data_IF_456279425076
#
_entry.id   IF_456279425076
#
_cell.length_a   1.000
_cell.length_b   1.000
_cell.length_c   1.000
_cell.angle_alpha   90.00
_cell.angle_beta   90.00
_cell.angle_gamma   90.00
#
_symmetry.space_group_name_H-M   'P 1'
#
loop_
_entity.id
_entity.type
_entity.pdbx_description
1 polymer ?
#
# COMPACT_ATOMS: atom_id res chain seq x y z
N UNK A 1 -4.01 17.82 10.06
CA UNK A 1 -3.29 17.35 8.68
C UNK A 1 -4.00 16.26 8.40
N UNK A 2 -4.80 16.04 7.09
CA UNK A 2 -5.73 15.17 6.35
C UNK A 2 -4.70 13.40 6.52
N UNK A 3 -5.31 12.50 7.19
CA UNK A 3 -4.48 11.56 7.25
C UNK A 3 -4.46 10.98 4.81
N UNK A 4 -3.39 10.85 4.38
CA UNK A 4 -3.52 10.38 2.50
C UNK A 4 -3.95 9.03 3.16
N UNK A 5 -4.14 8.32 3.54
CA UNK A 5 -5.21 6.98 3.81
C UNK A 5 -6.65 7.59 3.55
N UNK A 6 -7.00 8.34 4.14
CA UNK A 6 -8.55 8.98 4.30
C UNK A 6 -8.21 9.60 3.15
N UNK A 7 -7.82 10.03 2.47
CA UNK A 7 -7.59 11.02 0.91
C UNK A 7 -8.27 9.77 0.16
N UNK A 8 -7.17 8.75 -0.25
CA UNK A 8 -7.52 7.66 -1.06
C UNK A 8 -8.90 6.91 -0.68
N UNK A 9 -9.22 6.59 0.51
CA UNK A 9 -10.53 5.75 1.21
C UNK A 9 -11.64 6.43 1.54
N UNK A 10 -11.36 7.60 1.59
CA UNK A 10 -12.42 8.24 2.30
C UNK A 10 -12.88 8.33 3.26
N UNK A 11 -14.02 9.02 3.24
CA UNK A 11 -14.46 9.14 4.82
C UNK A 11 -15.45 8.06 5.30
N UNK A 12 -15.94 7.43 4.64
CA UNK A 12 -16.57 6.18 4.89
C UNK A 12 -16.06 4.87 3.83
N UNK A 13 -15.47 4.13 4.89
CA UNK A 13 -14.75 2.66 4.42
C UNK A 13 -15.12 2.19 2.97
N UNK A 14 -15.24 2.25 1.64
CA UNK A 14 -15.94 1.73 0.97
C UNK A 14 -16.92 2.32 -0.50
N UNK A 15 -17.09 3.57 0.57
CA UNK A 15 -18.79 3.73 -0.22
C UNK A 15 -18.60 4.50 -1.21
N UNK A 16 -17.47 5.54 -1.23
CA UNK A 16 -16.58 6.83 -2.26
C UNK A 16 -16.12 6.42 -2.97
N UNK A 17 -14.78 5.55 -2.68
CA UNK A 17 -13.57 5.15 -3.28
C UNK A 17 -13.44 3.62 -4.06
N UNK A 18 -12.44 3.94 -4.56
CA UNK A 18 -11.94 3.08 -6.12
C UNK A 18 -10.96 2.07 -4.74
N UNK A 19 -10.49 2.32 -3.72
CA UNK A 19 -9.87 1.57 -3.62
C UNK A 19 -10.60 0.83 -1.98
N UNK A 20 -10.65 2.05 -1.37
CA UNK A 20 -11.53 1.91 0.17
C UNK A 20 -12.75 0.48 0.18
N UNK A 21 -12.61 -0.45 0.79
CA UNK A 21 -13.64 -1.78 0.26
C UNK A 21 -13.56 -2.76 -0.67
N UNK A 22 -12.36 -2.83 -0.94
CA UNK A 22 -12.32 -4.29 -2.03
C UNK A 22 -11.93 -4.70 -0.66
N UNK A 23 -12.29 -6.28 -1.19
CA UNK A 23 -11.32 -7.28 -0.71
C UNK A 23 -9.71 -7.03 -0.08
N UNK A 24 -9.09 -6.52 -1.60
CA UNK A 24 -7.97 -6.54 -1.12
C UNK A 24 -7.51 -5.50 0.06
N UNK A 25 -8.04 -4.28 0.20
CA UNK A 25 -8.12 -3.83 1.41
C UNK A 25 -8.42 -4.13 2.48
N UNK A 26 -9.32 -4.82 2.75
CA UNK A 26 -9.74 -5.55 3.77
C UNK A 26 -9.01 -6.67 4.47
N UNK A 27 -8.08 -7.53 3.92
CA UNK A 27 -7.18 -8.44 3.71
C UNK A 27 -5.86 -7.57 4.10
N UNK A 28 -5.41 -6.35 3.95
CA UNK A 28 -4.24 -5.54 4.41
C UNK A 28 -4.59 -5.43 5.28
N UNK A 29 -5.81 -4.74 5.65
CA UNK A 29 -5.89 -4.07 6.92
C UNK A 29 -5.87 -5.67 8.03
N UNK A 30 -6.65 -6.74 7.49
CA UNK A 30 -6.89 -7.87 8.75
C UNK A 30 -5.40 -8.57 8.62
N UNK A 31 -4.30 -8.24 8.19
CA UNK A 31 -2.99 -8.32 8.05
C UNK A 31 -2.16 -7.86 9.00
N UNK A 32 -2.44 -6.30 8.69
CA UNK A 32 -1.60 -5.51 9.69
C UNK A 32 -2.47 -5.58 11.15
N UNK A 33 -3.81 -5.77 11.50
CA UNK A 33 -4.52 -6.37 12.47
C UNK A 33 -3.74 -6.96 13.33
N UNK A 34 -3.66 -8.13 12.72
CA UNK A 34 -2.82 -9.65 13.71
C UNK A 34 -1.92 -9.53 13.63
N UNK A 35 -1.16 -7.99 13.60
CA UNK A 35 0.31 -8.40 13.90
C UNK A 35 0.50 -7.39 15.24
N UNK A 36 1.70 -8.85 15.71
CA UNK A 36 2.11 -8.25 17.54
C UNK A 36 2.92 -7.47 17.76
N UNK A 37 3.86 -7.24 16.67
CA UNK A 37 5.26 -6.69 16.76
C UNK A 37 4.53 -5.24 16.90
N UNK A 38 5.64 -4.58 17.30
CA UNK A 38 5.25 -3.16 17.41
C UNK A 38 6.17 -2.52 16.36
N UNK A 39 6.93 -2.99 15.82
CA UNK A 39 8.26 -2.63 14.51
C UNK A 39 7.76 -3.69 13.44
N UNK A 40 7.60 -3.25 12.36
CA UNK A 40 7.55 -4.49 11.34
C UNK A 40 9.16 -3.72 10.44
N UNK A 41 8.99 -4.78 9.29
CA UNK A 41 10.51 -4.45 8.16
C UNK A 41 9.51 -4.76 7.23
N UNK A 42 9.72 -3.48 5.99
CA UNK A 42 9.01 -3.41 5.46
C UNK A 42 9.31 -4.58 4.17
N UNK A 43 10.71 -4.73 4.13
CA UNK A 43 10.70 -6.39 3.26
C UNK A 43 10.15 -7.20 3.90
N UNK A 44 9.83 -7.66 5.58
CA UNK A 44 8.87 -8.42 6.06
C UNK A 44 7.51 -8.93 5.07
N UNK A 45 7.17 -7.14 5.27
CA UNK A 45 5.34 -7.08 4.72
C UNK A 45 5.52 -7.51 3.28
N UNK A 46 6.43 -7.46 2.56
CA UNK A 46 6.49 -7.56 1.02
C UNK A 46 6.61 -9.39 1.00
N UNK A 47 7.52 -9.73 1.72
CA UNK A 47 7.71 -11.33 2.02
C UNK A 47 6.30 -11.91 2.07
N UNK A 48 5.56 -11.57 3.59
CA UNK A 48 4.75 -11.88 4.12
C UNK A 48 3.42 -12.43 2.97
N UNK A 49 3.60 -11.55 2.17
CA UNK A 49 2.51 -11.19 1.59
C UNK A 49 2.46 -11.54 -0.37
N UNK A 50 3.36 -12.08 -0.34
CA UNK A 50 4.07 -12.60 -1.50
C UNK A 50 4.35 -11.22 -2.55
N UNK A 51 4.45 -10.29 -2.41
CA UNK A 51 4.80 -9.45 -3.01
C UNK A 51 6.21 -8.95 -3.95
N UNK A 52 7.00 -9.73 -3.17
CA UNK A 52 8.44 -9.28 -3.14
C UNK A 52 9.07 -9.74 -4.58
N UNK A 53 9.11 -10.84 -4.46
CA UNK A 53 9.21 -11.96 -6.00
C UNK A 53 8.21 -11.37 -7.39
N UNK A 54 7.51 -10.38 -7.39
CA UNK A 54 6.78 -10.13 -8.19
C UNK A 54 7.07 -8.87 -8.24
N UNK A 55 7.12 -7.92 -7.57
CA UNK A 55 8.20 -6.30 -7.61
C UNK A 55 9.08 -6.53 -8.20
N UNK A 56 10.36 -7.39 -7.65
CA UNK A 56 11.52 -7.76 -8.21
C UNK A 56 11.77 -8.18 -9.84
N UNK A 57 10.75 -8.82 -10.01
CA UNK A 57 10.80 -9.55 -11.50
C UNK A 57 10.02 -8.21 -12.49
N UNK A 58 9.78 -7.25 -11.71
CA UNK A 58 8.87 -5.93 -12.52
C UNK A 58 8.00 -6.15 -12.89
N UNK A 59 6.89 -6.96 -12.09
CA UNK A 59 5.68 -7.35 -12.12
C UNK A 59 4.49 -5.87 -11.64
N UNK A 60 3.66 -5.87 -13.17
CA UNK A 60 3.09 -5.33 -13.50
C UNK A 60 1.79 -5.76 -13.72
N UNK A 61 0.86 -5.57 -12.78
CA UNK A 61 -1.05 -6.21 -13.53
C UNK A 61 -1.84 -7.40 -12.93
N UNK A 62 -2.43 -7.65 -13.76
CA UNK A 62 -3.42 -8.51 -13.41
C UNK A 62 -2.84 -10.05 -12.92
N UNK A 63 -3.41 -10.77 -11.74
CA UNK A 63 -3.09 -11.79 -11.21
C UNK A 63 -3.34 -11.39 -9.69
N UNK A 64 -3.98 -12.75 -9.47
CA UNK A 64 -4.43 -12.74 -7.88
C UNK A 64 -2.85 -12.86 -7.11
N UNK A 65 -2.72 -12.57 -6.16
CA UNK A 65 -1.60 -12.68 -5.24
C UNK A 65 -1.89 -13.87 -4.17
N UNK A 66 -1.05 -15.07 -3.93
CA UNK A 66 -1.84 -15.68 -2.76
C UNK A 66 -0.89 -15.59 -1.58
N UNK A 67 -1.55 -14.87 -0.73
CA UNK A 67 -0.36 -15.73 0.89
C UNK A 67 -1.45 -16.24 1.42
N UNK A 68 -0.71 -17.00 2.35
CA UNK A 68 -1.13 -18.13 3.15
C UNK A 68 -1.23 -17.65 4.70
N UNK A 69 -2.48 -17.19 5.23
CA UNK A 69 -2.31 -17.55 6.32
C UNK A 69 -2.27 -19.49 6.65
N UNK A 70 -1.73 -19.83 7.61
CA UNK A 70 -1.89 -21.09 7.91
C UNK A 70 -3.11 -21.90 7.69
N UNK A 71 -3.28 -23.24 6.86
CA UNK A 71 -3.98 -23.96 6.47
C UNK A 71 -5.29 -23.79 7.79
N UNK A 72 -6.78 -23.82 7.40
CA UNK A 72 -6.70 -24.07 5.34
C UNK A 72 -7.52 -23.68 4.81
N UNK A 73 -6.78 -22.00 4.32
CA UNK A 73 -7.97 -21.19 4.03
C UNK A 73 -6.89 -20.41 3.27
N UNK A 74 -6.36 -20.61 2.09
CA UNK A 74 -5.96 -19.53 1.26
C UNK A 74 -6.16 -18.71 1.03
N UNK A 75 -5.66 -17.17 1.17
CA UNK A 75 -6.03 -16.02 0.84
C UNK A 75 -5.08 -15.37 0.11
N UNK A 76 -6.20 -14.61 -0.64
CA UNK A 76 -5.57 -14.13 -2.05
C UNK A 76 -6.00 -12.19 -2.14
N UNK A 77 -5.25 -11.97 -2.69
CA UNK A 77 -5.32 -10.40 -3.38
C UNK A 77 -5.73 -11.07 -5.00
N UNK A 78 -7.08 -10.07 -4.85
CA UNK A 78 -7.50 -10.05 -6.50
C UNK A 78 -6.47 -9.67 -7.53
N UNK A 79 -5.59 -8.13 -6.75
CA UNK A 79 -5.14 -7.44 -7.64
C UNK A 79 -3.97 -6.66 -7.05
N UNK A 80 -3.09 -7.33 -7.08
CA UNK A 80 -1.45 -6.52 -6.70
C UNK A 80 -1.52 -5.39 -6.77
N UNK A 81 -1.67 -4.42 -7.78
CA UNK A 81 -1.88 -3.10 -7.84
C UNK A 81 -2.42 -2.46 -6.88
N UNK A 82 -3.56 -2.77 -6.15
CA UNK A 82 -4.27 -2.21 -5.28
C UNK A 82 -3.88 -2.23 -4.30
N UNK A 83 -2.71 -3.61 -3.94
CA UNK A 83 -2.04 -3.46 -2.40
C UNK A 83 -0.94 -3.02 -2.28
N UNK A 84 -0.41 -2.86 -3.66
CA UNK A 84 0.67 -1.93 -3.94
C UNK A 84 0.18 -0.43 -3.40
N UNK A 85 -0.69 0.06 -3.88
CA UNK A 85 -1.47 1.14 -3.79
C UNK A 85 -1.05 1.31 -2.55
N UNK A 86 -2.14 0.77 -1.76
CA UNK A 86 -2.92 1.07 -0.36
C UNK A 86 -1.72 0.50 0.73
N UNK A 87 -0.61 0.07 0.34
CA UNK A 87 0.80 -0.37 0.79
C UNK A 87 1.62 0.79 0.80
N UNK A 88 1.75 1.29 -0.46
CA UNK A 88 2.50 2.95 -0.26
C UNK A 88 1.76 3.84 0.21
N UNK A 89 0.52 3.86 0.57
CA UNK A 89 -0.26 4.75 1.25
C UNK A 89 0.25 4.93 2.61
N UNK A 90 -0.03 3.57 3.62
CA UNK A 90 0.43 2.60 4.73
C UNK A 90 1.70 3.15 5.28
N UNK A 91 2.41 2.87 4.04
CA UNK A 91 4.45 3.64 4.47
C UNK A 91 3.71 4.93 4.17
N UNK A 92 3.64 5.83 3.18
CA UNK A 92 4.00 6.97 3.47
C UNK A 92 3.10 7.76 5.07
N UNK A 93 2.20 7.50 5.40
CA UNK A 93 1.50 7.58 6.98
C UNK A 93 2.74 7.04 7.85
N UNK A 94 3.34 5.79 8.15
CA UNK A 94 4.33 5.75 8.42
C UNK A 94 5.52 6.59 8.82
N UNK A 95 6.01 7.07 7.06
CA UNK A 95 6.75 8.42 7.35
C UNK A 95 6.94 9.47 7.89
N UNK A 96 5.38 10.31 7.47
CA UNK A 96 4.80 11.26 7.70
C UNK A 96 5.02 11.75 9.24
N UNK A 97 4.19 10.13 9.68
CA UNK A 97 3.96 10.26 11.43
C UNK A 97 4.73 9.74 12.40
N UNK A 98 5.34 8.86 11.93
CA UNK A 98 6.44 8.19 12.56
C UNK A 98 5.61 6.84 13.50
N UNK A 99 4.66 6.27 12.97
CA UNK A 99 3.76 5.83 13.10
C UNK A 99 2.28 5.16 12.76
N UNK A 100 1.75 4.09 12.18
CA UNK A 100 0.74 3.45 12.09
C UNK A 100 -0.06 3.25 12.90
N UNK A 101 -1.51 3.80 13.22
CA UNK A 101 -2.46 3.57 14.35
C UNK A 101 -3.56 2.98 13.44
N UNK A 102 -4.09 1.74 13.51
CA UNK A 102 -5.01 1.12 13.55
C UNK A 102 -6.33 1.46 13.36
N UNK A 103 -6.43 2.11 15.09
CA UNK A 103 -8.14 2.78 14.96
C UNK A 103 -8.22 3.80 13.71
N UNK A 104 -7.03 4.49 13.12
CA UNK A 104 -7.46 5.31 12.18
C UNK A 104 -7.40 4.53 10.96
N UNK A 105 -7.03 3.46 10.45
CA UNK A 105 -7.23 2.84 9.36
C UNK A 105 -8.41 1.65 9.31
N UNK A 106 -8.83 1.03 9.83
CA UNK A 106 -9.60 0.29 10.28
C UNK A 106 -10.79 0.67 10.71
N UNK A 107 -11.90 0.99 9.76
CA UNK A 107 -13.14 1.63 9.75
C UNK A 107 -13.73 0.77 10.80
N UNK A 108 -14.31 -0.29 11.06
CA UNK A 108 -14.92 -1.17 11.58
C UNK A 108 -14.27 -1.26 13.41
N UNK A 109 -13.12 -0.58 13.37
CA UNK A 109 -12.67 -1.04 15.28
C UNK A 109 -12.05 -2.25 15.44
N UNK A 110 -12.18 -3.02 14.35
CA UNK A 110 -12.14 -4.25 15.07
C UNK A 110 -10.11 -4.84 15.51
N UNK A 111 -9.47 -3.76 15.00
CA UNK A 111 -8.10 -3.65 15.65
C UNK A 111 -8.16 -1.72 16.69
N UNK A 112 -6.87 -2.10 17.40
CA UNK A 112 -6.36 -1.19 18.01
C UNK A 112 -5.11 -1.06 18.02
N UNK A 113 -4.40 -1.95 17.48
CA UNK A 113 -2.33 -2.28 17.75
C UNK A 113 -1.90 -0.86 16.71
N UNK A 114 -0.64 -0.35 16.82
CA UNK A 114 0.01 1.04 16.63
C UNK A 114 1.27 -0.13 16.18
N UNK A 115 2.08 0.27 15.06
CA UNK A 115 3.26 0.25 14.94
C UNK A 115 3.90 1.18 13.93
N UNK A 116 5.32 0.74 13.87
CA UNK A 116 5.84 1.23 12.41
C UNK A 116 6.35 0.61 11.83
N UNK A 117 7.06 1.34 10.31
CA UNK A 117 7.60 0.23 9.32
C UNK A 117 8.86 0.54 8.90
N UNK A 118 9.83 -0.19 8.87
CA UNK A 118 11.18 0.16 8.75
C UNK A 118 11.43 0.07 7.55
N UNK A 119 12.18 0.90 7.22
CA UNK A 119 12.34 0.71 5.58
C UNK A 119 13.79 0.79 5.08
N UNK A 120 14.14 -0.21 3.93
CA UNK A 120 14.92 -0.03 3.06
C UNK A 120 14.80 0.93 1.61
N UNK A 121 15.84 1.61 1.39
CA UNK A 121 15.90 2.66 -0.27
C UNK A 121 15.49 1.56 -1.16
N UNK A 122 15.85 -0.03 -1.22
CA UNK A 122 15.71 -0.94 -1.93
C UNK A 122 13.91 -1.36 -2.32
N UNK A 123 13.48 -1.91 -0.60
CA UNK A 123 12.15 -1.86 -0.63
C UNK A 123 11.27 -1.03 -1.37
N UNK A 124 11.54 0.33 -0.75
CA UNK A 124 11.04 1.65 -0.91
C UNK A 124 10.60 1.82 -2.92
N UNK A 125 11.71 1.77 -3.33
CA UNK A 125 12.30 2.07 -4.66
C UNK A 125 11.52 0.69 -5.55
N UNK A 126 11.09 -0.46 -4.87
CA UNK A 126 10.12 -1.34 -5.66
C UNK A 126 8.46 -0.51 -5.86
N UNK A 127 8.42 -0.63 -4.46
CA UNK A 127 6.67 0.18 -4.82
C UNK A 127 7.05 1.39 -5.82
N UNK A 128 7.49 2.35 -5.67
CA UNK A 128 7.68 3.20 -6.46
C UNK A 128 7.81 2.65 -8.24
N UNK A 129 8.55 2.02 -8.42
CA UNK A 129 8.64 1.41 -9.48
C UNK A 129 7.06 0.43 -10.01
N UNK A 130 6.54 0.22 -9.17
CA UNK A 130 5.34 -0.05 -9.83
C UNK A 130 4.36 0.91 -9.62
N UNK A 131 3.86 1.41 -8.30
CA UNK A 131 3.86 3.10 -9.10
C UNK A 131 3.20 3.76 -10.33
N UNK A 132 5.04 3.70 -10.38
CA UNK A 132 5.13 4.48 -11.79
C UNK A 132 4.73 3.78 -13.28
N UNK A 133 5.28 2.71 -13.42
CA UNK A 133 4.28 1.81 -14.56
C UNK A 133 2.73 1.52 -14.66
N UNK A 134 2.00 1.91 -13.28
CA UNK A 134 0.79 2.00 -13.42
C UNK A 134 0.55 3.06 -13.78
N UNK A 135 0.98 4.00 -13.58
CA UNK A 135 0.75 5.23 -13.76
C UNK A 135 1.08 6.02 -15.30
N UNK A 136 2.17 5.16 -16.01
CA UNK A 136 2.50 5.45 -17.42
C UNK A 136 1.75 4.69 -17.81
N UNK A 137 0.98 3.10 -17.93
CA UNK A 137 0.09 2.32 -18.52
C UNK A 137 -0.90 1.82 -17.98
N UNK A 138 -1.61 2.86 -17.41
CA UNK A 138 -2.86 2.19 -16.15
C UNK A 138 -4.14 1.42 -17.25
N UNK A 139 -4.08 1.73 -18.08
CA UNK A 139 -5.06 0.90 -19.16
C UNK A 139 -4.82 -0.82 -19.35
N UNK A 140 -3.21 -1.15 -18.83
CA UNK A 140 -2.58 -2.32 -19.04
C UNK A 140 -3.33 -2.85 -18.22
N UNK A 141 -3.91 -2.79 -16.66
CA UNK A 141 -4.53 -3.21 -15.00
C UNK A 141 -5.80 -3.16 -15.19
N UNK A 142 -6.25 -4.64 -14.87
CA UNK A 142 -7.53 -4.94 -14.20
C UNK A 142 -7.70 -4.49 -12.97
N UNK A 143 -8.92 -3.60 -12.56
CA UNK A 143 -8.92 -3.12 -11.17
C UNK A 143 -9.86 -4.23 -11.14
N UNK A 144 -10.35 -4.61 -9.24
CA UNK A 144 -11.09 -5.40 -8.93
C UNK A 144 -12.32 -4.63 -9.37
N UNK A 145 -13.01 -3.44 -9.63
CA UNK A 145 -14.40 -2.56 -9.81
C UNK A 145 -13.21 -1.66 -10.90
N UNK A 146 -14.99 -1.88 -11.86
CA UNK A 146 -14.66 -0.66 -12.73
C UNK A 146 -14.95 0.78 -12.81
N UNK A 147 -14.24 1.22 -12.17
CA UNK A 147 -14.01 2.96 -12.14
C UNK A 147 -14.88 3.60 -13.34
N UNK A 148 -15.11 5.05 -12.77
CA UNK A 148 -16.12 6.00 -13.52
C UNK A 148 -14.52 6.34 -14.01
N UNK A 149 -14.55 7.47 -15.36
CA UNK A 149 -13.46 8.04 -16.10
C UNK A 149 -12.88 8.42 -15.00
N UNK A 150 -14.02 9.60 -14.13
CA UNK A 150 -13.36 10.68 -13.25
C UNK A 150 -12.71 10.20 -12.27
N UNK A 151 -13.55 9.16 -11.10
CA UNK A 151 -12.46 8.16 -9.99
C UNK A 151 -11.20 7.54 -10.69
N UNK A 152 -11.08 7.35 -11.97
CA UNK A 152 -9.88 6.66 -12.90
C UNK A 152 -9.02 7.62 -12.72
N UNK A 153 -9.10 8.93 -13.50
CA UNK A 153 -8.03 9.82 -13.16
C UNK A 153 -7.92 10.43 -12.00
N UNK A 154 -8.35 10.54 -11.02
CA UNK A 154 -8.48 10.84 -9.62
C UNK A 154 -7.19 9.90 -9.11
N UNK A 155 -7.76 8.30 -9.31
CA UNK A 155 -6.58 7.33 -8.98
C UNK A 155 -5.31 7.53 -9.43
N UNK A 156 -4.77 7.61 -10.88
CA UNK A 156 -3.30 8.09 -11.59
C UNK A 156 -3.26 9.57 -10.81
N UNK A 157 -3.98 10.37 -10.26
CA UNK A 157 -3.07 11.65 -9.80
C UNK A 157 -3.01 11.55 -7.97
N UNK A 158 -3.24 10.59 -7.47
CA UNK A 158 -3.02 10.21 -6.19
C UNK A 158 -2.06 9.14 -6.11
N UNK A 159 -1.69 8.26 -7.21
CA UNK A 159 -0.48 7.43 -7.41
C UNK A 159 0.80 8.53 -7.64
N UNK A 160 0.72 9.33 -8.59
CA UNK A 160 1.40 10.25 -8.60
C UNK A 160 1.70 10.98 -7.57
N UNK A 161 0.89 11.24 -6.43
CA UNK A 161 1.04 12.11 -5.41
C UNK A 161 1.94 10.90 -4.18
N UNK A 162 1.04 9.91 -4.11
CA UNK A 162 2.12 9.21 -3.35
C UNK A 162 3.51 8.81 -3.73
N UNK A 163 3.92 7.97 -4.92
CA UNK A 163 5.05 8.05 -5.96
C UNK A 163 5.74 8.95 -5.36
N UNK A 164 5.86 10.41 -6.06
CA UNK A 164 6.57 11.50 -5.55
C UNK A 164 6.94 12.07 -4.75
N UNK A 165 6.18 11.48 -3.65
CA UNK A 165 6.18 11.70 -1.88
C UNK A 165 7.28 11.06 -1.67
N UNK A 166 7.17 9.12 -2.03
CA UNK A 166 8.43 8.20 -1.69
C UNK A 166 9.38 9.03 -2.31
N UNK A 167 9.59 9.05 -3.15
CA UNK A 167 10.60 9.50 -4.24
C UNK A 167 11.56 10.88 -3.09
N UNK A 168 10.65 11.46 -2.54
CA UNK A 168 11.43 12.93 -1.91
C UNK A 168 11.91 12.12 -0.59
N UNK A 169 11.52 11.48 -0.31
CA UNK A 169 12.01 10.34 0.98
C UNK A 169 13.29 9.69 1.18
N UNK A 170 13.33 9.24 -0.09
CA UNK A 170 14.39 8.72 -0.36
C UNK A 170 15.86 9.77 -0.58
N UNK A 171 15.16 10.23 -1.50
CA UNK A 171 16.30 11.55 -1.56
C UNK A 171 16.71 12.18 -0.27
N UNK A 172 15.72 12.35 0.99
CA UNK A 172 16.25 13.20 1.69
C UNK A 172 17.45 12.08 2.91
N UNK A 173 16.72 10.83 2.90
CA UNK A 173 17.56 10.11 3.67
C UNK A 173 18.55 10.14 3.08
N UNK A 174 19.45 10.02 1.47
CA UNK A 174 20.54 10.16 1.19
C UNK A 174 21.32 10.85 1.42
N UNK A 175 21.09 12.52 1.43
CA UNK A 175 21.72 13.59 1.46
C UNK A 175 22.31 13.35 2.77
N UNK A 176 21.00 13.18 3.92
CA UNK A 176 21.43 13.24 5.42
C UNK A 176 22.76 12.12 5.84
N UNK A 177 22.50 11.21 5.15
CA UNK A 177 23.90 10.16 4.66
C UNK A 177 25.45 10.58 4.42
N UNK A 178 24.84 11.23 3.55
CA UNK A 178 26.43 11.85 3.22
C UNK A 178 27.26 13.11 3.28
N UNK A 179 26.19 13.90 5.30
CA UNK A 179 27.09 14.91 5.64
C UNK A 179 27.55 14.90 6.68
N UNK A 180 27.84 13.20 6.58
CA UNK A 180 28.95 12.74 8.29
C UNK A 180 29.84 12.18 7.85
#
# INVERSE_FOLDING_TARGET
>A
MELFIKKLWGKKYGKDNYIGGTEDTLLLIDYFGKQTESKLSLHKILFDIHLDTLLEKGFVGNGDVYFTETEPHNTYFDTAINVVIDLSAILLENLKNSLVDMNLLDGDRKYSNKFTISTSQEDVRLLIKALDKFIIAPQDYELTEPLSEKSFQKLIADCKEISNSLSEYINLAITSTCAT
#
